data_IF_715782866015
#
_entry.id   IF_715782866015
#
_cell.length_a   1.000
_cell.length_b   1.000
_cell.length_c   1.000
_cell.angle_alpha   90.00
_cell.angle_beta   90.00
_cell.angle_gamma   90.00
#
_symmetry.space_group_name_H-M   'P 1'
#
loop_
_entity.id
_entity.type
_entity.pdbx_description
1 polymer ?
#
# COMPACT_ATOMS: atom_id res chain seq x y z
N UNK A 1 23.58 3.57 16.90
CA UNK A 1 23.34 2.42 16.55
C UNK A 1 22.27 1.36 16.62
N UNK A 2 22.52 0.72 15.43
CA UNK A 2 21.33 -0.57 15.43
C UNK A 2 21.46 -1.63 16.12
N UNK A 3 20.36 -2.47 16.81
CA UNK A 3 20.86 -3.33 17.45
C UNK A 3 20.88 -4.33 16.21
N UNK A 4 21.60 -5.93 15.78
CA UNK A 4 21.42 -6.51 15.16
C UNK A 4 20.20 -7.33 15.25
N UNK A 5 19.79 -8.22 14.07
CA UNK A 5 18.68 -8.68 14.21
C UNK A 5 18.63 -9.66 14.47
N UNK A 6 18.49 -11.03 14.97
CA UNK A 6 18.51 -12.64 15.03
C UNK A 6 17.54 -12.94 14.20
N UNK A 7 17.52 -13.88 13.02
CA UNK A 7 16.61 -14.68 12.04
C UNK A 7 16.89 -16.29 13.07
N UNK A 8 16.05 -16.64 13.00
CA UNK A 8 15.52 -18.12 13.00
C UNK A 8 15.23 -18.64 12.44
N UNK A 9 16.17 -19.72 10.80
CA UNK A 9 15.13 -20.35 10.22
C UNK A 9 14.58 -21.65 10.82
N UNK A 10 14.10 -22.26 10.34
CA UNK A 10 13.42 -23.70 10.55
C UNK A 10 14.88 -24.57 10.37
N UNK A 11 14.96 -25.38 11.51
CA UNK A 11 15.94 -26.23 11.43
C UNK A 11 17.58 -25.65 11.64
N UNK A 12 17.90 -24.26 11.21
CA UNK A 12 18.84 -24.03 11.61
C UNK A 12 19.41 -23.58 12.91
N UNK A 13 20.64 -24.10 13.34
CA UNK A 13 20.97 -23.15 15.01
C UNK A 13 22.72 -23.21 14.58
N UNK A 14 23.42 -22.50 15.29
CA UNK A 14 22.91 -20.87 15.53
C UNK A 14 21.72 -20.23 14.81
N UNK A 15 20.87 -18.97 14.93
CA UNK A 15 20.36 -18.05 14.41
C UNK A 15 21.42 -17.22 13.51
N UNK A 16 20.95 -16.92 12.57
CA UNK A 16 21.61 -15.61 11.22
C UNK A 16 21.47 -14.46 11.80
N UNK A 17 22.53 -13.65 12.43
CA UNK A 17 22.88 -12.65 12.09
C UNK A 17 22.41 -11.56 11.07
N UNK A 18 21.61 -11.00 11.38
CA UNK A 18 20.96 -9.62 9.97
C UNK A 18 21.31 -8.28 10.85
N UNK A 19 22.06 -7.52 9.67
CA UNK A 19 22.39 -6.30 9.68
C UNK A 19 21.99 -5.00 9.13
N UNK A 20 21.53 -3.88 9.61
CA UNK A 20 21.17 -3.11 9.13
C UNK A 20 21.93 -2.68 7.79
N UNK A 21 21.32 -2.61 6.45
CA UNK A 21 22.23 -2.69 5.44
C UNK A 21 22.16 -1.13 5.08
N UNK A 22 22.62 -0.27 4.59
CA UNK A 22 22.75 1.48 4.21
C UNK A 22 22.77 0.77 2.95
N UNK A 23 21.50 1.58 2.03
CA UNK A 23 21.16 1.19 0.81
C UNK A 23 22.01 2.28 -0.18
N UNK A 24 22.75 1.99 -1.20
CA UNK A 24 23.70 3.20 -1.83
C UNK A 24 22.89 4.61 -2.27
N UNK A 25 23.35 5.41 -1.75
CA UNK A 25 22.96 6.67 -2.97
C UNK A 25 21.63 7.25 -2.07
N UNK A 26 21.39 6.62 -1.07
CA UNK A 26 20.66 7.15 -0.04
C UNK A 26 21.02 7.99 0.65
N UNK A 27 20.67 9.21 0.41
CA UNK A 27 20.86 10.48 1.55
C UNK A 27 20.34 10.71 2.70
N UNK A 28 18.94 10.10 2.94
CA UNK A 28 18.19 10.09 4.04
C UNK A 28 19.31 8.88 4.83
N UNK A 29 19.16 9.40 6.06
CA UNK A 29 19.45 8.06 6.90
C UNK A 29 19.30 7.12 7.70
N UNK A 30 19.49 6.62 8.28
CA UNK A 30 18.78 5.46 9.00
C UNK A 30 17.24 5.61 9.79
N UNK A 31 17.03 6.85 9.60
CA UNK A 31 15.86 7.35 10.06
C UNK A 31 14.68 7.60 9.63
N UNK A 32 15.41 7.05 7.94
CA UNK A 32 14.29 7.19 6.93
C UNK A 32 13.23 6.14 6.83
N UNK A 33 13.23 5.43 7.77
CA UNK A 33 12.76 3.60 7.93
C UNK A 33 12.04 4.09 8.86
N UNK A 34 11.09 3.27 9.22
CA UNK A 34 10.32 2.76 10.09
C UNK A 34 11.35 1.69 11.49
N UNK A 35 11.23 2.47 13.30
CA UNK A 35 12.04 1.90 13.83
C UNK A 35 10.92 0.59 14.00
N UNK A 36 11.92 -0.70 14.23
CA UNK A 36 11.39 -1.96 14.86
C UNK A 36 11.21 -1.37 16.07
N UNK A 37 9.88 -2.34 16.80
CA UNK A 37 9.44 -2.37 18.18
C UNK A 37 10.78 -2.83 19.01
N UNK A 38 10.77 -2.11 20.36
CA UNK A 38 12.20 -2.26 20.89
C UNK A 38 12.58 -3.67 21.26
N UNK A 39 11.28 -4.60 21.36
CA UNK A 39 11.50 -5.61 21.57
C UNK A 39 11.60 -6.99 20.72
N UNK A 40 12.02 -6.22 18.97
CA UNK A 40 12.44 -7.36 18.41
C UNK A 40 13.75 -7.24 17.98
N UNK A 41 14.33 -8.28 18.41
CA UNK A 41 15.59 -9.02 19.22
C UNK A 41 15.70 -9.84 17.89
N UNK A 42 14.83 -11.18 18.05
CA UNK A 42 14.20 -12.18 17.42
C UNK A 42 13.63 -12.11 16.32
N UNK A 43 13.72 -12.96 14.99
CA UNK A 43 12.59 -12.97 14.67
C UNK A 43 12.83 -14.41 14.12
N UNK A 44 11.31 -15.16 13.87
CA UNK A 44 11.29 -16.84 13.40
C UNK A 44 10.62 -16.63 12.36
N UNK A 45 11.11 -17.53 11.81
CA UNK A 45 10.47 -17.67 9.97
C UNK A 45 9.67 -19.17 10.29
N UNK A 46 8.36 -18.40 9.81
CA UNK A 46 7.46 -19.61 10.46
C UNK A 46 6.89 -19.82 8.59
N UNK A 47 7.09 -19.48 7.75
CA UNK A 47 6.75 -20.12 6.22
C UNK A 47 8.13 -19.17 5.44
N UNK A 48 8.03 -20.08 4.45
CA UNK A 48 8.95 -19.21 2.88
C UNK A 48 7.83 -19.69 2.05
N UNK A 49 8.26 -18.96 1.01
CA UNK A 49 7.35 -18.25 -0.33
C UNK A 49 7.71 -18.33 -1.54
N UNK A 50 7.60 -18.87 -2.49
CA UNK A 50 8.01 -18.09 -3.89
C UNK A 50 6.54 -18.22 -4.77
N UNK A 51 6.72 -16.96 -5.42
CA UNK A 51 5.71 -16.73 -6.61
C UNK A 51 6.12 -18.27 -7.68
N UNK A 52 4.40 -18.32 -8.22
CA UNK A 52 4.48 -19.46 -9.04
C UNK A 52 5.04 -18.96 -10.47
N UNK A 53 5.95 -19.65 -11.24
CA UNK A 53 6.29 -19.22 -12.62
C UNK A 53 5.13 -18.85 -13.70
N UNK A 54 4.40 -20.18 -13.73
CA UNK A 54 2.26 -20.06 -14.17
C UNK A 54 2.23 -18.79 -14.11
N UNK A 55 2.30 -17.62 -14.54
CA UNK A 55 1.55 -15.97 -14.11
C UNK A 55 0.42 -16.20 -13.29
N UNK A 56 -0.02 -16.85 -12.09
CA UNK A 56 -1.45 -17.17 -12.13
C UNK A 56 -1.45 -16.72 -10.49
N UNK A 57 -0.05 -15.64 -9.61
CA UNK A 57 -0.29 -15.24 -8.98
C UNK A 57 -0.53 -15.94 -7.60
N UNK A 58 -0.16 -17.10 -7.75
CA UNK A 58 -0.29 -18.35 -7.00
C UNK A 58 1.08 -18.35 -6.25
N UNK A 59 1.20 -18.82 -4.86
CA UNK A 59 2.66 -18.73 -3.96
C UNK A 59 2.89 -19.92 -3.72
N UNK A 60 3.61 -20.29 -3.93
CA UNK A 60 4.37 -22.35 -3.40
C UNK A 60 4.97 -22.08 -2.16
N UNK A 61 4.29 -22.94 -1.07
CA UNK A 61 5.48 -22.53 0.20
C UNK A 61 6.78 -23.72 -0.01
N UNK A 62 7.75 -23.57 0.43
CA UNK A 62 8.70 -23.94 0.06
C UNK A 62 9.68 -24.14 1.30
N UNK A 63 9.64 -25.40 1.30
CA UNK A 63 10.65 -25.76 2.60
C UNK A 63 11.95 -25.15 2.84
N UNK A 64 12.52 -24.92 3.94
CA UNK A 64 13.70 -24.25 4.11
C UNK A 64 14.93 -24.88 3.89
N UNK A 65 15.24 -26.14 3.54
CA UNK A 65 16.47 -27.50 3.02
C UNK A 65 16.69 -26.90 1.61
N UNK A 66 15.41 -26.46 1.12
CA UNK A 66 15.49 -26.55 -0.22
C UNK A 66 16.14 -24.98 -0.70
N UNK A 67 15.95 -23.90 0.53
CA UNK A 67 16.27 -22.66 0.25
C UNK A 67 17.55 -22.30 -0.15
N UNK A 68 18.77 -23.29 0.37
CA UNK A 68 20.03 -23.59 0.35
C UNK A 68 20.22 -22.80 -1.45
N UNK A 69 20.12 -23.69 -1.74
CA UNK A 69 20.11 -24.08 -3.65
C UNK A 69 19.60 -23.08 -4.20
N UNK A 70 19.40 -21.55 -3.92
CA UNK A 70 18.51 -20.77 -4.63
C UNK A 70 19.55 -19.16 -4.82
N UNK A 71 19.45 -18.73 -6.03
CA UNK A 71 20.34 -17.93 -6.32
C UNK A 71 22.08 -18.63 -7.07
N UNK A 72 22.12 -19.91 -6.46
CA UNK A 72 23.08 -20.63 -7.17
C UNK A 72 22.77 -21.29 -8.48
N UNK A 73 21.78 -21.78 -8.85
CA UNK A 73 20.84 -22.38 -10.07
C UNK A 73 20.76 -20.79 -10.80
N UNK A 74 20.56 -20.76 -12.49
CA UNK A 74 20.30 -19.66 -13.39
C UNK A 74 19.50 -18.97 -12.99
N UNK A 75 18.47 -19.29 -12.31
CA UNK A 75 16.77 -18.88 -12.19
C UNK A 75 16.70 -17.78 -10.75
N UNK A 76 16.83 -16.17 -10.79
CA UNK A 76 16.65 -15.52 -10.07
C UNK A 76 14.89 -15.40 -9.77
N UNK A 77 14.72 -16.05 -8.32
CA UNK A 77 13.37 -15.78 -7.91
C UNK A 77 13.69 -15.07 -6.75
N UNK A 78 12.10 -14.43 -5.98
CA UNK A 78 12.07 -13.12 -5.16
C UNK A 78 11.52 -14.27 -4.19
N UNK A 79 11.72 -14.65 -3.07
CA UNK A 79 11.62 -15.61 -2.28
C UNK A 79 10.80 -14.04 -0.75
N UNK A 80 9.73 -14.63 -0.25
CA UNK A 80 9.19 -14.26 0.67
C UNK A 80 8.95 -15.01 2.01
N UNK A 81 9.61 -14.85 3.27
CA UNK A 81 9.07 -14.93 3.94
C UNK A 81 8.08 -14.37 4.89
N UNK A 82 7.09 -15.33 5.53
CA UNK A 82 5.93 -14.80 6.96
C UNK A 82 7.35 -15.17 8.13
N UNK A 83 7.63 -13.93 8.51
CA UNK A 83 8.34 -14.13 9.88
C UNK A 83 7.60 -13.40 11.15
N UNK A 84 7.72 -14.51 12.34
CA UNK A 84 7.08 -13.45 13.88
C UNK A 84 7.96 -13.55 15.03
N UNK A 85 7.94 -12.13 15.78
CA UNK A 85 8.34 -12.12 17.05
C UNK A 85 7.90 -13.59 18.15
N UNK A 86 8.84 -14.01 19.32
CA UNK A 86 8.57 -15.20 19.66
C UNK A 86 7.38 -15.42 20.31
N UNK A 87 6.54 -14.34 20.62
CA UNK A 87 5.34 -14.24 20.99
C UNK A 87 4.20 -14.06 20.38
N UNK A 88 4.16 -13.72 18.98
CA UNK A 88 3.74 -13.58 17.96
C UNK A 88 3.23 -12.24 17.82
N UNK A 89 3.49 -11.30 18.33
CA UNK A 89 2.94 -9.69 19.04
C UNK A 89 3.48 -8.79 17.23
N UNK A 90 4.24 -9.47 16.72
CA UNK A 90 4.31 -8.64 15.35
C UNK A 90 4.90 -9.57 14.58
N UNK A 91 4.27 -9.32 13.08
CA UNK A 91 4.43 -10.10 11.92
C UNK A 91 4.95 -9.53 10.71
N UNK A 92 6.34 -10.14 10.16
CA UNK A 92 6.85 -9.23 9.00
C UNK A 92 7.13 -10.28 8.18
N UNK A 93 7.29 -9.52 7.06
CA UNK A 93 7.31 -10.20 5.49
C UNK A 93 9.23 -9.72 5.17
N UNK A 94 9.61 -10.56 5.00
CA UNK A 94 10.75 -10.31 4.51
C UNK A 94 10.88 -10.83 2.90
N UNK A 95 11.52 -10.08 2.15
CA UNK A 95 11.65 -10.18 0.92
C UNK A 95 13.39 -10.45 0.36
N UNK A 96 13.59 -11.81 0.29
CA UNK A 96 14.65 -11.91 0.16
C UNK A 96 15.72 -11.96 -1.69
N UNK A 97 16.83 -11.36 -1.07
CA UNK A 97 18.04 -12.14 -2.52
C UNK A 97 19.03 -12.47 -2.10
N UNK A 98 19.00 -13.81 -2.53
CA UNK A 98 20.29 -14.44 -2.06
C UNK A 98 21.62 -14.33 -2.49
N UNK A 99 22.30 -15.01 -2.72
CA UNK A 99 23.99 -14.50 -2.93
C UNK A 99 23.97 -12.82 -3.46
N UNK A 100 23.30 -12.05 -2.67
CA UNK A 100 23.29 -11.04 -3.23
C UNK A 100 24.87 -10.18 -4.16
N UNK A 101 25.99 -10.80 -3.56
CA UNK A 101 27.26 -10.30 -4.38
C UNK A 101 27.24 -11.07 -5.38
N UNK A 102 26.75 -12.88 -5.86
CA UNK A 102 26.43 -12.79 -7.20
C UNK A 102 25.47 -11.85 -8.17
N UNK A 103 24.46 -11.94 -7.69
CA UNK A 103 23.40 -10.97 -7.67
C UNK A 103 23.78 -9.27 -8.79
N UNK A 104 25.13 -8.85 -7.81
CA UNK A 104 25.35 -8.16 -8.32
C UNK A 104 27.04 -7.60 -8.89
N UNK A 105 27.25 -8.86 -9.66
CA UNK A 105 28.71 -9.34 -10.47
C UNK A 105 28.06 -8.89 -11.52
N UNK A 106 27.31 -9.40 -12.31
CA UNK A 106 27.14 -9.12 -13.73
C UNK A 106 25.19 -7.93 -13.59
N UNK A 107 25.49 -6.73 -14.13
CA UNK A 107 24.36 -6.34 -14.86
C UNK A 107 23.25 -6.49 -16.13
N UNK A 108 23.60 -7.87 -16.52
CA UNK A 108 22.78 -8.28 -17.68
C UNK A 108 22.11 -9.48 -16.98
N UNK A 109 22.33 -9.78 -16.23
CA UNK A 109 21.63 -10.73 -15.32
C UNK A 109 20.13 -10.01 -15.03
N UNK A 110 18.72 -11.11 -15.31
CA UNK A 110 17.61 -11.08 -14.16
C UNK A 110 18.09 -10.57 -12.76
N UNK A 111 18.91 -11.37 -11.55
CA UNK A 111 19.59 -11.49 -10.95
C UNK A 111 19.52 -9.71 -10.69
N UNK A 112 20.17 -9.06 -11.11
CA UNK A 112 20.10 -7.36 -11.08
C UNK A 112 19.10 -7.08 -11.15
N UNK A 113 18.15 -6.85 -11.83
CA UNK A 113 17.52 -6.41 -12.07
C UNK A 113 16.67 -6.54 -11.09
N UNK A 114 16.29 -7.81 -10.39
CA UNK A 114 15.28 -7.97 -8.88
C UNK A 114 16.18 -7.40 -7.86
N UNK A 115 17.71 -7.31 -7.94
CA UNK A 115 18.25 -6.68 -6.78
C UNK A 115 17.85 -5.16 -7.09
N UNK A 116 18.11 -4.36 -8.14
CA UNK A 116 17.49 -2.93 -8.28
C UNK A 116 16.30 -2.66 -7.97
N UNK A 117 15.12 -3.64 -8.31
CA UNK A 117 14.04 -3.55 -7.95
C UNK A 117 13.79 -3.60 -6.46
N UNK A 118 14.44 -4.33 -5.78
CA UNK A 118 14.28 -4.52 -4.64
C UNK A 118 14.67 -2.77 -3.79
N UNK A 119 16.09 -2.59 -4.19
CA UNK A 119 16.45 -0.98 -4.00
C UNK A 119 15.94 -0.17 -3.84
N UNK A 120 15.00 0.03 -5.51
CA UNK A 120 14.25 0.82 -5.93
C UNK A 120 13.15 1.22 -5.04
N UNK A 121 12.13 0.26 -4.24
CA UNK A 121 11.31 -0.31 -3.94
C UNK A 121 11.32 0.47 -2.13
N UNK A 122 12.36 -0.03 -1.65
CA UNK A 122 13.01 0.03 -0.53
C UNK A 122 13.15 2.31 -0.46
N UNK A 123 13.77 2.52 -1.52
CA UNK A 123 13.98 3.90 -1.68
C UNK A 123 13.00 4.93 -1.61
N UNK A 124 11.62 4.20 -2.40
CA UNK A 124 10.58 4.71 -2.58
C UNK A 124 9.75 4.73 -1.55
N UNK A 125 9.64 3.79 -0.64
CA UNK A 125 9.04 4.08 0.65
C UNK A 125 9.59 4.82 1.71
N UNK A 126 10.72 4.89 1.49
CA UNK A 126 11.55 5.37 2.63
C UNK A 126 11.14 7.35 2.02
N UNK A 127 11.11 7.34 0.91
CA UNK A 127 10.93 8.81 0.68
C UNK A 127 9.83 9.83 0.33
N UNK A 128 8.84 8.41 -0.04
CA UNK A 128 6.93 9.08 -0.67
C UNK A 128 6.13 8.35 0.25
N UNK A 129 6.85 7.02 1.18
CA UNK A 129 5.37 6.71 1.59
C UNK A 129 5.22 6.23 3.12
N UNK A 130 6.18 6.82 3.65
CA UNK A 130 5.97 7.30 5.35
C UNK A 130 5.14 7.45 6.08
N UNK A 131 3.90 8.64 5.20
CA UNK A 131 2.92 9.16 6.02
C UNK A 131 1.79 7.88 5.28
N UNK A 132 1.92 6.77 4.93
CA UNK A 132 0.80 5.95 4.49
C UNK A 132 1.57 5.00 5.20
N UNK A 133 2.67 4.59 5.55
CA UNK A 133 2.92 3.20 6.56
C UNK A 133 1.71 2.55 6.89
N UNK A 134 1.48 1.49 7.13
CA UNK A 134 0.74 1.12 7.81
C UNK A 134 -0.90 1.13 7.95
N UNK A 135 -1.46 2.12 6.91
CA UNK A 135 -2.21 2.13 6.13
C UNK A 135 -3.05 1.93 4.94
N UNK A 136 -2.01 2.43 4.08
CA UNK A 136 -2.25 2.25 2.78
C UNK A 136 -1.02 1.06 2.25
N UNK A 137 -0.14 1.10 2.84
CA UNK A 137 1.08 0.33 2.52
C UNK A 137 1.60 -0.12 3.44
N UNK A 138 2.48 -1.48 3.60
CA UNK A 138 2.98 -1.56 4.79
C UNK A 138 4.19 -0.75 5.72
N UNK A 139 4.61 -0.80 6.65
CA UNK A 139 5.58 -0.59 7.28
C UNK A 139 6.62 -0.81 6.99
N UNK A 140 8.01 -0.25 6.26
CA UNK A 140 9.11 -0.54 6.00
C UNK A 140 9.82 -0.30 7.17
N UNK A 141 10.80 -1.59 7.10
CA UNK A 141 11.76 -1.24 8.80
C UNK A 141 13.28 -1.63 8.47
N UNK A 142 13.40 -1.38 7.00
CA UNK A 142 14.65 -1.45 6.51
C UNK A 142 15.50 -2.36 5.19
N UNK A 143 16.41 -2.10 4.73
CA UNK A 143 16.92 -3.47 4.45
C UNK A 143 18.26 -3.56 5.04
N UNK A 144 18.66 -5.14 5.21
CA UNK A 144 19.57 -6.02 6.07
C UNK A 144 19.95 -6.65 4.90
N UNK A 145 21.37 -6.90 5.89
CA UNK A 145 22.47 -7.59 4.68
C UNK A 145 22.86 -9.11 6.14
N UNK A 146 22.60 -10.06 5.52
CA UNK A 146 23.08 -11.14 6.69
C UNK A 146 24.22 -12.40 5.76
N UNK A 147 25.07 -12.27 6.85
CA UNK A 147 26.25 -13.44 6.08
C UNK A 147 25.40 -15.43 6.41
N UNK A 148 25.40 -16.13 5.59
CA UNK A 148 24.82 -17.49 5.86
C UNK A 148 25.48 -18.55 5.75
N UNK A 149 27.13 -18.01 5.39
CA UNK A 149 28.19 -19.13 5.26
C UNK A 149 27.42 -19.84 4.01
N UNK A 150 28.35 -21.27 3.64
CA UNK A 150 27.79 -21.97 3.04
C UNK A 150 26.24 -22.30 2.42
N UNK A 151 25.53 -22.01 3.21
CA UNK A 151 23.89 -21.99 3.41
C UNK A 151 23.85 -21.27 1.92
N UNK A 152 23.43 -20.34 1.83
CA UNK A 152 22.92 -19.28 1.05
C UNK A 152 23.71 -17.72 0.22
N UNK A 153 25.27 -17.85 0.94
CA UNK A 153 26.32 -16.56 0.88
C UNK A 153 26.19 -15.76 1.73
N UNK A 154 25.77 -14.61 1.07
CA UNK A 154 25.38 -13.40 1.57
C UNK A 154 24.02 -13.14 0.86
N UNK A 155 23.04 -13.04 1.99
CA UNK A 155 21.47 -12.58 1.91
C UNK A 155 21.06 -11.39 2.22
N UNK A 156 20.58 -10.76 0.91
CA UNK A 156 20.15 -8.99 1.23
C UNK A 156 18.42 -9.20 1.70
N UNK A 157 18.04 -8.35 2.19
CA UNK A 157 16.21 -8.84 2.44
C UNK A 157 16.19 -7.47 2.99
N UNK A 158 14.47 -7.30 2.42
CA UNK A 158 13.60 -5.96 3.01
C UNK A 158 13.06 -6.55 3.90
N UNK A 159 12.65 -6.23 5.41
CA UNK A 159 11.64 -6.59 6.10
C UNK A 159 10.74 -5.26 6.11
N UNK A 160 9.35 -5.85 6.20
CA UNK A 160 8.27 -5.03 5.89
C UNK A 160 7.20 -5.79 6.96
N UNK A 161 6.08 -4.69 7.47
CA UNK A 161 5.16 -5.34 8.03
C UNK A 161 4.62 -6.35 7.34
N UNK A 162 3.93 -7.64 7.83
CA UNK A 162 3.30 -8.60 7.11
C UNK A 162 1.93 -8.10 6.98
N UNK A 163 1.36 -7.90 5.62
CA UNK A 163 -0.24 -7.14 5.38
C UNK A 163 -1.13 -8.32 4.54
N UNK A 164 -1.41 -9.23 4.98
CA UNK A 164 -2.29 -10.18 4.16
C UNK A 164 -1.91 -11.22 2.93
N UNK A 165 -3.33 -11.30 2.49
CA UNK A 165 -3.17 -12.38 1.19
C UNK A 165 -3.29 -11.44 0.17
N UNK A 166 -2.54 -11.48 -1.21
CA UNK A 166 -3.16 -11.08 -2.55
C UNK A 166 -4.64 -11.52 -3.01
N UNK A 167 -5.12 -10.17 -3.06
CA UNK A 167 -6.41 -9.82 -3.59
C UNK A 167 -6.82 -11.23 -4.63
N UNK A 168 -6.14 -11.28 -5.90
CA UNK A 168 -5.68 -11.69 -6.62
C UNK A 168 -6.19 -13.71 -6.04
N UNK A 169 -6.01 -13.97 -4.88
CA UNK A 169 -6.15 -15.18 -4.39
C UNK A 169 -7.95 -15.49 -4.15
N UNK A 170 -8.20 -14.35 -3.42
CA UNK A 170 -9.56 -14.16 -2.80
C UNK A 170 -10.36 -13.77 -3.89
N UNK A 171 -10.38 -13.72 -4.97
CA UNK A 171 -10.98 -13.71 -6.29
C UNK A 171 -11.79 -15.52 -6.63
N UNK A 172 -13.13 -15.70 -6.84
CA UNK A 172 -13.90 -16.54 -6.82
C UNK A 172 -14.30 -17.27 -5.46
N UNK A 173 -13.26 -16.63 -4.50
CA UNK A 173 -13.89 -17.02 -2.96
C UNK A 173 -14.64 -16.45 -2.05
N UNK A 174 -15.13 -16.59 -1.12
CA UNK A 174 -16.52 -16.10 -0.36
C UNK A 174 -16.17 -15.23 0.29
N UNK A 175 -14.67 -14.11 0.25
CA UNK A 175 -13.94 -13.15 0.10
C UNK A 175 -14.00 -12.64 -1.09
N UNK A 176 -14.49 -12.82 -1.77
CA UNK A 176 -14.04 -11.71 -3.08
C UNK A 176 -15.78 -11.35 -3.29
N UNK A 177 -16.23 -10.03 -2.19
CA UNK A 177 -17.38 -9.36 -2.28
C UNK A 177 -17.10 -8.13 -3.43
N UNK A 178 -17.71 -7.43 -3.13
CA UNK A 178 -18.37 -6.17 -3.79
C UNK A 178 -17.90 -5.21 -2.82
N UNK A 179 -17.99 -5.72 -1.58
CA UNK A 179 -17.00 -4.37 -0.54
C UNK A 179 -15.39 -4.75 -0.63
N UNK A 180 -15.35 -5.73 -0.83
CA UNK A 180 -13.73 -6.22 -1.02
C UNK A 180 -13.47 -5.38 -2.48
N UNK A 181 -13.71 -5.88 -3.60
CA UNK A 181 -13.44 -4.90 -4.93
C UNK A 181 -13.56 -3.68 -4.66
N UNK A 182 -14.35 -2.87 -3.40
CA UNK A 182 -14.28 -0.98 -3.40
C UNK A 182 -13.14 -1.07 -2.86
N UNK A 183 -12.80 -2.01 -1.56
CA UNK A 183 -11.70 -1.74 -0.55
C UNK A 183 -10.66 -1.79 -1.20
N UNK A 184 -10.35 -2.44 -2.46
CA UNK A 184 -9.39 -2.28 -3.68
C UNK A 184 -9.15 -1.07 -4.11
N UNK A 185 -10.32 -0.75 -4.87
CA UNK A 185 -10.57 0.05 -5.41
C UNK A 185 -9.94 1.93 -5.06
N UNK A 186 -10.70 2.02 -3.57
CA UNK A 186 -10.56 3.23 -2.90
C UNK A 186 -8.83 3.02 -2.36
N UNK A 187 -8.63 2.20 -2.13
CA UNK A 187 -6.87 2.06 -1.45
C UNK A 187 -6.04 2.49 -2.93
N UNK A 188 -6.26 2.38 -4.29
CA UNK A 188 -5.51 2.90 -4.93
C UNK A 188 -6.13 4.19 -5.48
N UNK A 189 -7.14 4.86 -5.54
CA UNK A 189 -8.15 6.10 -5.58
C UNK A 189 -7.16 7.34 -4.06
N UNK A 190 -6.76 6.36 -3.08
CA UNK A 190 -5.87 7.14 -1.83
C UNK A 190 -4.85 7.25 -2.27
N UNK A 191 -3.85 6.12 -2.77
CA UNK A 191 -2.67 6.53 -3.52
C UNK A 191 -2.74 8.03 -4.70
N UNK A 192 -3.57 8.26 -5.04
CA UNK A 192 -3.63 9.11 -5.86
C UNK A 192 -3.74 10.21 -5.75
N UNK A 193 -5.10 10.32 -4.66
CA UNK A 193 -4.96 11.19 -4.50
C UNK A 193 -3.74 12.35 -3.40
N UNK A 194 -3.60 11.29 -3.04
CA UNK A 194 -1.59 11.76 -2.51
C UNK A 194 -0.64 11.51 -3.32
N UNK A 195 -0.84 12.04 -4.90
CA UNK A 195 -0.02 12.11 -6.14
C UNK A 195 1.09 10.93 -6.26
N UNK A 196 0.74 9.43 -5.47
CA UNK A 196 1.18 8.25 -5.79
C UNK A 196 0.84 7.75 -7.47
N UNK A 197 1.49 7.24 -8.70
CA UNK A 197 1.27 6.50 -9.69
C UNK A 197 1.72 5.04 -9.34
N UNK A 198 0.99 3.81 -9.18
CA UNK A 198 2.01 2.86 -9.10
C UNK A 198 2.68 2.14 -10.18
N UNK A 199 2.35 2.38 -11.40
CA UNK A 199 2.57 2.12 -12.30
C UNK A 199 2.78 0.59 -12.70
N UNK A 200 1.54 -0.15 -13.09
CA UNK A 200 1.78 -1.85 -13.26
C UNK A 200 1.50 -2.21 -14.66
N UNK A 201 2.94 -2.35 -15.17
CA UNK A 201 2.35 -2.81 -16.73
C UNK A 201 1.31 -4.05 -17.17
N UNK A 202 1.24 -4.66 -16.19
CA UNK A 202 0.33 -5.61 -16.02
C UNK A 202 -0.95 -5.88 -15.47
N UNK A 203 -2.32 -5.87 -15.74
CA UNK A 203 -3.72 -6.09 -14.93
C UNK A 203 -3.62 -7.20 -14.20
N UNK A 204 -2.98 -8.21 -14.49
CA UNK A 204 -2.81 -9.58 -13.35
C UNK A 204 -2.37 -9.55 -12.18
N UNK A 205 -0.89 -8.59 -12.67
CA UNK A 205 0.16 -8.73 -11.25
C UNK A 205 -0.63 -7.30 -10.58
N UNK A 206 -1.70 -6.57 -10.89
CA UNK A 206 -2.05 -5.30 -10.40
C UNK A 206 -2.31 -5.87 -8.99
N UNK A 207 -3.57 -6.68 -8.87
CA UNK A 207 -3.86 -7.14 -8.29
C UNK A 207 -3.54 -8.22 -7.01
N UNK A 208 -1.86 -8.85 -7.95
CA UNK A 208 -1.65 -9.70 -7.09
C UNK A 208 -0.29 -8.87 -6.09
N UNK A 209 -0.60 -7.45 -6.20
CA UNK A 209 0.25 -6.27 -5.07
C UNK A 209 -0.56 -5.86 -4.38
N UNK A 210 -1.87 -6.36 -4.45
CA UNK A 210 -3.04 -5.70 -3.32
C UNK A 210 -3.40 -6.33 -2.17
N UNK A 211 -2.91 -6.31 -1.08
CA UNK A 211 -3.13 -7.46 -0.05
C UNK A 211 -4.27 -7.32 0.83
N UNK A 212 -4.94 -7.94 1.18
CA UNK A 212 -5.65 -8.22 2.44
C UNK A 212 -5.66 -8.49 3.81
N UNK A 213 -5.77 -7.73 4.72
CA UNK A 213 -4.79 -8.70 5.80
C UNK A 213 -5.85 -9.37 6.74
N UNK A 214 -6.50 -10.34 6.21
CA UNK A 214 -7.49 -11.50 7.10
C UNK A 214 -7.10 -11.99 8.41
N UNK A 215 -5.80 -11.48 8.47
CA UNK A 215 -5.20 -12.22 10.03
C UNK A 215 -5.03 -10.88 10.95
N UNK A 216 -5.66 -9.54 10.69
CA UNK A 216 -5.82 -8.20 11.38
C UNK A 216 -6.04 -8.50 13.24
N UNK A 217 -5.93 -8.19 13.93
CA UNK A 217 -6.77 -8.34 15.12
C UNK A 217 -7.99 -7.65 15.14
N UNK A 218 -8.43 -6.82 14.47
CA UNK A 218 -9.62 -6.08 14.36
C UNK A 218 -10.52 -6.83 13.15
N UNK A 219 -10.13 -8.15 12.65
CA UNK A 219 -10.36 -8.80 11.25
C UNK A 219 -11.01 -10.26 12.44
N UNK A 220 -10.10 -10.47 13.21
CA UNK A 220 -9.36 -11.67 13.62
C UNK A 220 -10.96 -11.75 14.96
N UNK A 221 -11.32 -10.58 15.86
CA UNK A 221 -12.23 -10.22 16.56
C UNK A 221 -14.12 -10.27 16.23
N UNK A 222 -13.62 -10.16 14.59
CA UNK A 222 -15.15 -9.72 13.92
C UNK A 222 -14.93 -10.03 12.29
N UNK A 223 -15.03 -11.22 12.48
CA UNK A 223 -14.85 -12.11 10.90
C UNK A 223 -15.84 -11.14 9.96
N UNK A 224 -16.89 -10.53 10.18
CA UNK A 224 -17.74 -9.68 9.32
C UNK A 224 -17.09 -8.82 8.52
N UNK A 225 -16.05 -8.22 9.21
CA UNK A 225 -15.25 -7.08 8.34
C UNK A 225 -14.77 -7.02 7.62
N UNK A 226 -14.56 -8.59 7.11
CA UNK A 226 -13.76 -9.31 6.34
C UNK A 226 -14.82 -9.08 4.77
N UNK A 227 -15.92 -9.40 5.10
CA UNK A 227 -16.83 -9.72 4.08
C UNK A 227 -17.35 -8.22 3.93
N UNK A 228 -17.62 -7.14 4.64
CA UNK A 228 -17.57 -5.82 4.64
C UNK A 228 -16.94 -4.59 4.16
N UNK A 229 -15.81 -5.34 3.52
CA UNK A 229 -14.55 -4.32 3.45
C UNK A 229 -14.32 -2.95 3.87
N UNK A 230 -14.03 -4.13 5.59
CA UNK A 230 -13.48 -3.41 6.20
C UNK A 230 -12.27 -3.70 6.98
N UNK A 231 -11.86 -5.03 6.41
CA UNK A 231 -10.10 -5.38 6.73
C UNK A 231 -9.33 -4.46 5.60
N UNK A 232 -7.89 -4.26 6.71
CA UNK A 232 -7.21 -3.56 6.16
C UNK A 232 -6.64 -4.59 4.71
N UNK A 233 -6.26 -2.98 4.02
CA UNK A 233 -5.83 -3.38 2.79
C UNK A 233 -4.40 -2.15 2.69
N UNK A 234 -3.52 -3.37 1.30
CA UNK A 234 -2.17 -2.54 1.00
C UNK A 234 -1.79 -2.43 -0.23
N UNK A 235 -1.13 -1.61 -0.54
CA UNK A 235 -0.68 -1.83 -1.99
C UNK A 235 0.84 -1.78 -1.18
N UNK A 236 1.38 -2.97 -1.97
CA UNK A 236 2.98 -3.82 -1.80
C UNK A 236 3.95 -3.88 -3.53
N UNK A 237 5.02 -2.93 -2.78
CA UNK A 237 6.24 -3.51 -4.04
C UNK A 237 5.88 -2.66 -5.24
N UNK A 238 6.52 -0.92 -5.02
CA UNK A 238 6.89 0.01 -5.72
C UNK A 238 7.65 0.31 -6.59
N UNK A 239 8.34 -0.56 -6.87
CA UNK A 239 9.57 -0.36 -7.83
C UNK A 239 9.77 0.46 -8.81
N UNK A 240 8.54 0.69 -9.61
CA UNK A 240 8.51 0.83 -10.66
C UNK A 240 7.48 2.90 -10.60
N UNK A 241 6.96 2.71 -9.13
CA UNK A 241 5.99 3.94 -8.72
C UNK A 241 6.36 5.41 -9.31
N UNK A 242 5.45 6.12 -9.03
CA UNK A 242 5.91 7.58 -9.34
C UNK A 242 5.44 8.08 -8.23
N UNK A 243 5.84 9.43 -7.89
CA UNK A 243 5.64 10.24 -7.09
C UNK A 243 4.94 11.65 -7.82
N UNK A 244 4.23 12.75 -7.11
CA UNK A 244 3.81 14.13 -7.60
C UNK A 244 2.82 13.57 -9.38
N UNK A 245 2.11 12.38 -9.20
CA UNK A 245 0.88 12.22 -10.23
C UNK A 245 -0.15 13.07 -9.72
N UNK A 246 -0.15 14.54 -11.12
CA UNK A 246 -1.41 14.86 -10.82
C UNK A 246 -2.45 14.33 -11.45
N UNK A 247 -3.39 13.57 -10.52
CA UNK A 247 -4.05 12.26 -11.45
C UNK A 247 -5.87 13.21 -11.66
N UNK A 248 -6.02 13.32 -12.39
CA UNK A 248 -6.77 14.07 -13.22
C UNK A 248 -8.32 13.04 -13.37
N UNK A 249 -8.66 12.20 -12.75
CA UNK A 249 -9.42 11.20 -12.52
C UNK A 249 -10.68 11.81 -12.43
N UNK A 250 -12.06 11.65 -13.61
CA UNK A 250 -13.55 12.24 -13.25
C UNK A 250 -14.19 11.50 -12.57
N UNK A 251 -14.60 10.62 -12.05
CA UNK A 251 -15.11 9.23 -12.14
C UNK A 251 -14.24 8.58 -10.62
N UNK A 252 -15.08 8.24 -9.69
CA UNK A 252 -14.65 7.14 -8.45
C UNK A 252 -14.22 5.47 -8.99
N UNK A 253 -13.50 5.48 -8.63
CA UNK A 253 -13.48 3.53 -8.79
C UNK A 253 -14.92 3.03 -8.62
N UNK A 254 -15.84 2.77 -8.93
CA UNK A 254 -17.04 2.38 -8.34
C UNK A 254 -17.86 1.16 -9.27
N UNK A 255 -18.52 0.21 -9.37
CA UNK A 255 -19.26 0.00 -10.42
C UNK A 255 -20.12 1.41 -11.38
N UNK A 256 -20.23 0.75 -12.31
CA UNK A 256 -20.89 1.99 -13.12
C UNK A 256 -21.53 0.94 -14.26
N UNK A 257 -22.84 1.28 -14.32
CA UNK A 257 -24.07 0.34 -14.99
C UNK A 257 -23.51 0.57 -16.34
N UNK A 258 -22.91 1.27 -17.41
CA UNK A 258 -22.56 2.01 -18.65
C UNK A 258 -20.78 1.98 -18.78
N UNK A 259 -20.70 1.36 -19.74
CA UNK A 259 -19.46 1.28 -20.26
C UNK A 259 -18.55 2.63 -20.28
N UNK A 260 -17.46 2.41 -19.61
CA UNK A 260 -16.50 4.21 -19.36
C UNK A 260 -15.19 4.31 -20.36
N UNK A 261 -15.44 5.41 -21.84
CA UNK A 261 -14.36 5.14 -22.29
C UNK A 261 -13.25 5.36 -21.35
N UNK A 262 -11.98 5.15 -21.91
CA UNK A 262 -10.66 4.88 -21.28
C UNK A 262 -10.40 6.97 -21.57
N UNK A 263 -10.53 7.90 -22.30
CA UNK A 263 -10.67 8.81 -22.33
C UNK A 263 -11.51 10.35 -21.15
N UNK A 264 -12.56 9.28 -20.78
CA UNK A 264 -13.24 9.92 -19.93
C UNK A 264 -12.89 9.87 -18.59
N UNK A 265 -12.28 8.69 -18.16
CA UNK A 265 -11.84 8.47 -17.14
C UNK A 265 -10.77 9.53 -16.40
N UNK A 266 -10.42 9.99 -17.27
CA UNK A 266 -8.94 10.64 -16.95
C UNK A 266 -7.96 10.03 -16.71
N UNK A 267 -7.62 9.01 -15.93
CA UNK A 267 -6.32 8.24 -15.28
C UNK A 267 -6.42 6.94 -15.58
N UNK A 268 -5.03 6.86 -16.69
CA UNK A 268 -4.75 5.33 -17.00
C UNK A 268 -4.97 4.00 -15.92
N UNK A 269 -4.24 4.15 -14.97
CA UNK A 269 -3.84 3.22 -14.27
C UNK A 269 -5.26 2.58 -13.39
N UNK A 270 -6.18 4.07 -12.95
CA UNK A 270 -7.39 3.45 -12.73
C UNK A 270 -8.41 2.74 -13.22
N UNK A 271 -7.96 3.35 -14.56
CA UNK A 271 -8.82 2.38 -15.88
C UNK A 271 -8.55 0.87 -15.51
N UNK A 272 -7.16 0.81 -15.56
CA UNK A 272 -6.79 -1.03 -15.40
C UNK A 272 -7.47 -1.31 -14.09
N UNK A 273 -7.42 -0.28 -12.97
CA UNK A 273 -8.00 -1.06 -11.69
C UNK A 273 -9.26 -1.87 -11.84
N UNK A 274 -10.25 -0.39 -12.57
CA UNK A 274 -11.85 -0.59 -12.69
C UNK A 274 -12.32 -2.03 -13.46
N UNK A 275 -10.85 -2.25 -14.79
CA UNK A 275 -11.21 -3.24 -15.39
C UNK A 275 -10.74 -5.01 -14.74
N UNK A 276 -9.59 -4.63 -14.04
CA UNK A 276 -9.46 -5.67 -12.97
C UNK A 276 -10.41 -6.14 -11.97
N UNK A 277 -11.01 -4.95 -11.27
CA UNK A 277 -12.31 -5.25 -10.68
C UNK A 277 -13.40 -5.24 -10.77
N UNK A 278 -13.71 -5.37 -12.11
CA UNK A 278 -15.11 -6.29 -12.88
C UNK A 278 -15.98 -5.15 -12.58
N UNK A 279 -15.65 -3.67 -12.50
CA UNK A 279 -16.33 -2.57 -12.80
C UNK A 279 -16.48 -2.29 -14.05
N UNK A 280 -16.34 -2.51 -15.52
CA UNK A 280 -16.20 -2.26 -16.37
C UNK A 280 -17.21 -2.33 -17.16
N UNK A 281 -18.32 -3.52 -16.96
CA UNK A 281 -19.11 -3.76 -17.43
C UNK A 281 -20.56 -3.65 -16.37
N UNK A 282 -21.93 -3.59 -17.08
CA UNK A 282 -22.93 -3.97 -15.87
C UNK A 282 -23.10 -5.14 -15.46
N UNK A 283 -23.40 -5.17 -14.01
CA UNK A 283 -23.04 -6.38 -13.30
C UNK A 283 -24.70 -6.28 -12.97
N UNK A 284 -25.38 -7.62 -13.52
CA UNK A 284 -26.88 -8.25 -13.12
C UNK A 284 -27.23 -8.19 -11.45
N UNK A 285 -26.53 -8.25 -10.95
CA UNK A 285 -25.83 -8.20 -9.14
C UNK A 285 -26.02 -7.33 -8.16
N UNK A 286 -25.25 -6.17 -9.22
CA UNK A 286 -25.02 -4.38 -8.64
C UNK A 286 -26.33 -3.59 -9.42
N UNK A 287 -27.17 -3.13 -8.27
CA UNK A 287 -27.95 -2.21 -9.02
C UNK A 287 -27.29 -0.54 -8.81
N UNK A 288 -27.62 -0.16 -10.24
CA UNK A 288 -26.43 1.12 -10.55
C UNK A 288 -27.74 2.02 -10.71
N UNK A 289 -27.94 3.08 -10.44
CA UNK A 289 -28.51 4.23 -9.94
C UNK A 289 -28.30 5.67 -10.68
N UNK A 290 -26.75 5.61 -11.05
CA UNK A 290 -26.09 6.63 -11.97
C UNK A 290 -25.55 6.14 -13.11
N UNK A 291 -25.96 7.03 -14.46
CA UNK A 291 -25.12 6.62 -15.17
C UNK A 291 -23.86 6.98 -15.48
N UNK A 292 -22.56 6.60 -16.49
CA UNK A 292 -21.42 7.52 -16.33
C UNK A 292 -21.51 9.05 -16.70
N UNK A 293 -22.58 9.25 -17.88
CA UNK A 293 -22.73 10.61 -18.23
C UNK A 293 -23.06 11.99 -17.23
N UNK A 294 -23.91 11.18 -16.10
CA UNK A 294 -25.13 11.79 -14.87
C UNK A 294 -23.60 12.21 -14.45
N UNK A 295 -22.16 10.99 -13.47
CA UNK A 295 -21.57 11.40 -12.92
C UNK A 295 -20.22 12.49 -13.60
N UNK A 296 -20.00 12.69 -15.08
CA UNK A 296 -19.08 13.27 -15.70
C UNK A 296 -20.07 14.46 -15.76
N UNK A 297 -21.09 15.02 -16.07
CA UNK A 297 -21.35 16.08 -16.24
C UNK A 297 -21.40 16.99 -14.55
N UNK A 298 -21.54 15.99 -13.36
CA UNK A 298 -21.65 16.36 -12.10
C UNK A 298 -20.08 17.03 -11.74
N UNK A 299 -19.37 16.25 -11.93
CA UNK A 299 -18.00 16.72 -12.02
C UNK A 299 -17.34 17.65 -12.70
N UNK A 300 -17.32 18.11 -13.57
CA UNK A 300 -17.69 19.44 -14.48
C UNK A 300 -18.30 19.92 -13.65
N UNK A 301 -19.74 20.61 -13.35
CA UNK A 301 -20.36 20.91 -12.75
C UNK A 301 -19.54 22.07 -11.23
N UNK A 302 -19.46 20.91 -10.80
CA UNK A 302 -18.45 20.90 -9.54
C UNK A 302 -17.01 21.72 -9.87
N UNK A 303 -16.53 21.54 -10.71
CA UNK A 303 -15.28 21.81 -10.68
C UNK A 303 -15.21 23.58 -11.40
N UNK A 304 -16.29 23.59 -12.00
CA UNK A 304 -16.63 24.96 -12.40
C UNK A 304 -17.22 26.08 -11.45
N UNK A 305 -17.47 25.21 -10.67
CA UNK A 305 -18.31 25.76 -9.35
C UNK A 305 -17.22 26.00 -8.55
N UNK A 306 -16.97 25.13 -7.89
CA UNK A 306 -15.63 24.97 -6.35
C UNK A 306 -14.31 24.97 -7.36
N UNK A 307 -13.76 24.85 -8.11
CA UNK A 307 -12.53 24.37 -8.77
C UNK A 307 -11.49 25.33 -8.19
N UNK A 308 -11.81 26.93 -7.56
CA UNK A 308 -10.66 27.56 -6.95
C UNK A 308 -10.80 27.42 -5.57
N UNK A 309 -11.25 26.70 -5.33
CA UNK A 309 -11.77 26.39 -3.11
C UNK A 309 -11.10 25.21 -3.38
N UNK A 310 -11.03 23.99 -3.91
CA UNK A 310 -10.47 22.83 -4.00
C UNK A 310 -9.52 22.70 -3.92
N UNK A 311 -8.44 21.95 -3.56
CA UNK A 311 -6.90 22.20 -3.75
C UNK A 311 -6.86 21.07 -4.44
N UNK A 312 -7.46 19.99 -4.58
CA UNK A 312 -7.02 18.87 -5.45
C UNK A 312 -8.29 18.67 -5.94
N UNK A 313 -7.77 17.67 -7.01
CA UNK A 313 -9.29 16.75 -7.67
C UNK A 313 -9.55 15.67 -6.57
N UNK A 314 -8.78 14.87 -5.85
CA UNK A 314 -9.66 14.15 -4.54
C UNK A 314 -10.59 14.68 -4.07
N UNK A 315 -10.76 16.23 -3.49
CA UNK A 315 -11.84 16.81 -2.73
C UNK A 315 -13.15 16.98 -3.68
N UNK A 316 -13.05 16.89 -5.10
CA UNK A 316 -14.28 16.66 -5.83
C UNK A 316 -14.66 15.34 -5.94
N UNK A 317 -14.02 14.05 -5.96
CA UNK A 317 -14.42 12.90 -5.71
C UNK A 317 -14.84 12.32 -4.99
N UNK A 318 -14.39 12.94 -3.54
CA UNK A 318 -15.02 12.64 -2.33
C UNK A 318 -16.52 13.44 -2.09
N UNK A 319 -16.76 14.84 -2.68
CA UNK A 319 -17.69 15.63 -2.86
C UNK A 319 -18.88 14.57 -3.78
N UNK A 320 -18.59 14.06 -4.98
CA UNK A 320 -18.80 13.30 -6.22
C UNK A 320 -19.79 12.05 -5.36
N UNK A 321 -18.51 11.36 -4.63
CA UNK A 321 -19.43 9.75 -4.06
C UNK A 321 -20.12 10.06 -2.70
N UNK A 322 -19.97 11.36 -2.18
CA UNK A 322 -21.21 11.46 -1.25
C UNK A 322 -22.24 11.81 -1.53
N UNK A 323 -22.50 12.53 -3.04
CA UNK A 323 -23.97 12.76 -3.48
C UNK A 323 -24.57 12.00 -4.24
N UNK A 324 -23.62 10.97 -5.28
CA UNK A 324 -23.80 9.86 -6.44
C UNK A 324 -24.08 9.00 -5.38
N UNK A 325 -22.79 8.72 -4.42
CA UNK A 325 -22.76 7.23 -4.01
C UNK A 325 -22.80 6.66 -2.60
N UNK A 326 -24.17 7.28 -2.27
CA UNK A 326 -24.59 7.56 -1.06
C UNK A 326 -24.33 5.88 -0.02
N UNK A 327 -24.41 4.89 -0.82
CA UNK A 327 -24.41 3.35 -0.48
C UNK A 327 -22.95 2.86 -0.27
N UNK A 328 -22.11 3.80 -1.05
CA UNK A 328 -20.34 2.64 -1.50
C UNK A 328 -19.46 3.98 -0.71
N UNK A 329 -19.99 4.92 0.81
CA UNK A 329 -19.70 5.92 1.10
C UNK A 329 -18.38 6.04 2.29
N UNK A 330 -17.76 5.32 2.36
CA UNK A 330 -16.18 5.49 3.13
C UNK A 330 -15.02 5.55 2.15
N UNK A 331 -14.79 6.96 1.51
CA UNK A 331 -13.67 6.85 1.34
C UNK A 331 -13.07 7.51 3.13
N UNK A 332 -11.79 7.42 3.40
CA UNK A 332 -11.17 8.46 4.62
C UNK A 332 -11.66 8.14 5.95
N UNK A 333 -12.52 7.12 5.96
CA UNK A 333 -13.38 7.32 7.33
C UNK A 333 -12.63 6.79 8.78
N UNK A 334 -11.16 6.60 7.87
CA UNK A 334 -10.22 5.46 9.78
C UNK A 334 -8.98 6.93 9.61
N UNK A 335 -8.86 7.84 8.59
CA UNK A 335 -7.67 8.47 8.47
C UNK A 335 -8.33 9.76 8.64
N UNK A 336 -9.65 10.30 7.90
CA UNK A 336 -10.17 11.66 8.02
C UNK A 336 -11.41 12.09 8.94
N UNK A 337 -11.94 12.84 9.23
CA UNK A 337 -13.36 13.19 9.35
C UNK A 337 -14.02 14.02 8.15
N UNK A 338 -14.65 13.81 7.55
CA UNK A 338 -15.21 14.76 6.37
C UNK A 338 -16.14 15.40 6.76
N UNK A 339 -15.98 16.76 6.15
CA UNK A 339 -17.25 17.51 6.92
C UNK A 339 -17.85 18.03 5.34
N UNK A 340 -18.91 18.69 5.27
CA UNK A 340 -19.36 19.01 3.97
C UNK A 340 -20.20 20.60 4.27
N UNK A 341 -19.94 21.63 3.76
CA UNK A 341 -20.62 22.77 3.80
C UNK A 341 -20.68 23.29 2.55
N UNK A 342 -21.52 24.84 2.67
CA UNK A 342 -21.94 25.40 0.95
C UNK A 342 -22.97 24.84 0.93
N UNK A 343 -23.23 25.09 -1.00
CA UNK A 343 -24.32 24.63 -1.32
C UNK A 343 -24.45 23.15 -1.49
N UNK A 344 -26.44 22.94 -1.33
CA UNK A 344 -26.37 21.49 -1.24
C UNK A 344 -26.27 20.63 -2.33
N UNK A 345 -26.09 21.30 -3.60
CA UNK A 345 -25.81 20.66 -4.69
C UNK A 345 -24.36 20.74 -4.92
N UNK A 346 -23.56 21.09 -4.75
CA UNK A 346 -21.87 21.20 -4.99
C UNK A 346 -21.22 21.97 -3.24
N UNK A 347 -21.27 20.56 -2.36
CA UNK A 347 -21.13 21.02 -0.79
C UNK A 347 -19.58 21.52 -0.89
N UNK A 348 -18.75 22.13 -0.47
CA UNK A 348 -17.28 22.19 -0.30
C UNK A 348 -17.03 20.88 0.45
N UNK A 349 -16.08 20.33 0.60
CA UNK A 349 -15.47 19.30 1.14
C UNK A 349 -14.21 19.73 2.23
N UNK A 350 -14.27 19.78 3.47
CA UNK A 350 -13.02 19.76 4.07
C UNK A 350 -12.54 18.15 5.07
N UNK A 351 -11.46 17.82 4.60
CA UNK A 351 -10.72 16.94 5.75
C UNK A 351 -10.50 16.94 6.71
N UNK A 352 -10.66 16.99 7.97
CA UNK A 352 -9.75 17.61 9.13
C UNK A 352 -9.41 15.93 9.44
N UNK A 353 -8.12 15.74 9.37
CA UNK A 353 -7.25 15.03 10.19
C UNK A 353 -7.62 14.29 11.40
N UNK A 354 -8.12 13.25 11.73
CA UNK A 354 -8.28 12.61 12.75
C UNK A 354 -6.87 12.13 13.62
N UNK A 355 -6.78 12.94 15.37
CA UNK A 355 -5.89 12.99 16.08
C UNK A 355 -5.50 11.59 15.27
N UNK A 356 -3.75 11.15 15.23
CA UNK A 356 -3.27 9.74 15.24
C UNK A 356 -2.84 9.89 16.61
N UNK A 357 -2.07 8.36 17.01
CA UNK A 357 -1.47 8.36 18.54
C UNK A 357 -0.39 9.54 17.99
N UNK A 358 0.65 9.89 19.25
CA UNK A 358 1.34 10.82 18.93
C UNK A 358 3.21 10.02 18.37
N UNK A 359 2.96 8.79 17.79
CA UNK A 359 4.04 8.78 17.11
C UNK A 359 4.83 8.38 15.74
N UNK A 360 3.93 9.31 14.87
CA UNK A 360 4.79 9.61 12.97
C UNK A 360 4.53 10.48 12.36
N UNK A 361 4.70 12.03 13.14
CA UNK A 361 4.83 13.01 12.08
C UNK A 361 6.28 13.30 11.55
N UNK A 362 6.04 13.24 10.17
CA UNK A 362 7.29 13.18 9.32
C UNK A 362 6.95 14.62 8.61
N UNK A 363 7.36 15.69 8.30
CA UNK A 363 7.10 17.00 7.22
C UNK A 363 7.32 16.33 5.98
N UNK A 364 6.81 16.02 5.02
CA UNK A 364 6.99 16.48 3.74
C UNK A 364 6.02 15.66 2.48
N UNK A 365 5.22 16.60 1.97
CA UNK A 365 4.02 16.48 1.47
C UNK A 365 3.61 17.44 0.76
N UNK A 366 3.34 16.79 -0.79
CA UNK A 366 2.75 17.39 -1.66
C UNK A 366 1.82 18.74 -1.46
N UNK A 367 1.15 19.71 -2.56
CA UNK A 367 0.56 20.74 -1.44
C UNK A 367 -0.73 20.24 -1.79
N UNK A 368 -1.36 19.47 -2.38
CA UNK A 368 -2.76 17.86 -1.62
C UNK A 368 -2.53 17.92 -0.67
N UNK A 369 -1.37 17.02 -0.25
CA UNK A 369 -1.04 16.77 0.85
C UNK A 369 -0.95 17.66 2.22
N UNK A 370 -0.30 18.64 1.74
CA UNK A 370 -0.23 19.99 2.92
C UNK A 370 -1.05 20.55 3.51
N UNK A 371 -2.42 20.71 2.35
CA UNK A 371 -3.44 21.38 2.47
C UNK A 371 -4.25 20.35 3.63
N UNK A 372 -3.99 19.27 3.72
CA UNK A 372 -4.46 17.83 4.69
C UNK A 372 -3.90 18.12 6.20
N UNK A 373 -2.69 19.05 6.02
CA UNK A 373 -2.04 18.92 7.10
C UNK A 373 -2.08 20.01 7.74
N UNK A 374 -3.22 20.58 8.99
CA UNK A 374 -2.94 20.99 10.36
C UNK A 374 -3.03 22.73 10.19
N UNK A 375 -4.50 22.74 10.15
CA UNK A 375 -4.89 23.95 11.46
C UNK A 375 -4.98 23.40 12.90
N UNK A 376 -4.02 23.19 13.67
CA UNK A 376 -4.20 23.34 14.81
C UNK A 376 -4.70 24.54 15.62
N UNK A 377 -5.94 24.93 16.00
CA UNK A 377 -6.67 26.20 16.69
C UNK A 377 -5.50 26.29 17.72
N UNK A 378 -4.45 27.62 17.69
CA UNK A 378 -3.88 27.94 19.02
C UNK A 378 -5.17 28.28 19.43
N UNK A 379 -5.86 28.02 21.00
CA UNK A 379 -6.83 28.90 21.91
C UNK A 379 -5.87 30.04 21.98
N UNK A 380 -6.49 31.13 21.30
CA UNK A 380 -6.44 32.60 21.55
C UNK A 380 -6.92 32.73 23.27
N UNK A 381 -5.56 32.45 24.55
CA UNK A 381 -6.16 32.67 25.65
C UNK A 381 -6.94 34.37 25.69
N UNK A 382 -7.86 34.53 25.81
CA UNK A 382 -8.33 35.59 26.18
C UNK A 382 -7.58 36.37 27.65
N UNK A 383 -7.21 37.05 27.85
CA UNK A 383 -6.73 37.89 29.04
C UNK A 383 -7.13 39.51 28.87
N UNK A 384 -8.88 39.76 29.39
CA UNK A 384 -9.08 40.46 30.12
C UNK A 384 -8.87 40.74 31.18
N UNK A 385 -7.98 42.26 31.84
CA UNK A 385 -8.04 43.03 32.65
C UNK A 385 -8.44 42.29 33.96
N UNK A 386 -7.63 43.03 35.04
CA UNK A 386 -7.80 43.80 36.06
C UNK A 386 -6.61 44.07 36.83
N UNK A 387 -6.04 45.36 36.66
CA UNK A 387 -5.77 46.58 37.53
C UNK A 387 -5.60 47.82 36.50
#
# INVERSE_FOLDING_TARGET
>A
MTTPLRIHFPGSDPPFIGKRWKIPDHTNGPDSFHILPAETTDIYIRQLFRNSRINDGMRLKVAVKYARIWGVEDEPEIIYARAETADSSHRFCLRFIFNARLATNDKLLETYDMYQRLIADAKFHSRQLMNFAGTLVPRHFGMWLMETADWAGTVLFSLTQWCGVPFSRLLGTAYDTLENRLLVGRTFEMLHDHGILYDSHSFTKLLGHVLIDIHDPAVASDPHKLLTGMAPCYIVSFPTAAAHHACQRKIPVVPLGSYVRHGDYGCRELVKVLFALDFFEPRDDIEIDTPTEDVLKWHTAYMKHNGALVPCNGHALIALRAKLFPKHRPLYGHTFDVKFSGHPEYPLVQLLRKALPASTASSGASKCAESISVRTSSAGSDSSEEL
#
